data_IF_793671778621
#
_entry.id   IF_793671778621
#
_cell.length_a   1.000
_cell.length_b   1.000
_cell.length_c   1.000
_cell.angle_alpha   90.00
_cell.angle_beta   90.00
_cell.angle_gamma   90.00
#
_symmetry.space_group_name_H-M   'P 1'
#
loop_
_entity.id
_entity.type
_entity.pdbx_description
1 polymer ?
#
# COMPACT_ATOMS: atom_id res chain seq x y z
N UNK A 1 -12.75 9.03 2.26
CA UNK A 1 -13.10 8.19 1.84
C UNK A 1 -12.52 7.06 1.07
N UNK A 2 -12.80 5.74 1.34
CA UNK A 2 -11.63 4.66 0.56
C UNK A 2 -12.03 5.17 -0.87
N UNK A 3 -11.03 4.96 -1.64
CA UNK A 3 -11.51 4.96 -3.46
C UNK A 3 -12.71 3.44 -3.37
N UNK A 4 -13.74 3.45 -4.35
CA UNK A 4 -14.37 2.39 -4.44
C UNK A 4 -13.49 1.66 -5.90
N UNK A 5 -13.35 0.37 -5.00
CA UNK A 5 -12.36 -0.57 -5.97
C UNK A 5 -12.97 -0.87 -7.08
N UNK A 6 -12.21 -0.94 -8.26
CA UNK A 6 -12.91 -1.15 -9.63
C UNK A 6 -13.48 -2.58 -10.26
N UNK A 7 -14.66 -1.82 -11.34
CA UNK A 7 -14.87 -3.53 -11.11
C UNK A 7 -14.34 -4.59 -11.75
N UNK A 8 -13.10 -3.75 -11.86
CA UNK A 8 -11.53 -5.46 -12.48
C UNK A 8 -10.81 -5.66 -10.86
N UNK A 9 -11.05 -5.09 -10.48
CA UNK A 9 -10.61 -5.43 -8.66
C UNK A 9 -11.28 -6.30 -8.04
N UNK A 10 -12.97 -6.20 -8.42
CA UNK A 10 -13.92 -7.07 -7.41
C UNK A 10 -13.70 -8.09 -8.56
N UNK A 11 -14.07 -7.90 -10.14
CA UNK A 11 -13.68 -9.53 -10.49
C UNK A 11 -12.77 -10.30 -10.46
N UNK A 12 -11.73 -9.49 -10.07
CA UNK A 12 -10.66 -10.77 -10.19
C UNK A 12 -10.53 -11.37 -8.58
N UNK A 13 -10.79 -10.37 -7.59
CA UNK A 13 -10.83 -11.29 -6.62
C UNK A 13 -12.16 -12.11 -6.08
N UNK A 14 -12.91 -12.11 -6.85
CA UNK A 14 -14.63 -12.92 -6.93
C UNK A 14 -13.48 -14.40 -7.66
N UNK A 15 -12.87 -13.73 -8.72
CA UNK A 15 -11.88 -15.68 -9.50
C UNK A 15 -11.23 -16.21 -8.44
N UNK A 16 -10.15 -15.23 -7.83
CA UNK A 16 -9.68 -15.63 -7.17
C UNK A 16 -10.00 -16.32 -6.05
N UNK A 17 -11.05 -16.08 -5.04
CA UNK A 17 -11.55 -16.82 -3.96
C UNK A 17 -12.48 -17.94 -4.71
N UNK A 18 -12.82 -17.66 -5.88
CA UNK A 18 -13.49 -19.25 -6.62
C UNK A 18 -12.48 -20.49 -6.50
N UNK A 19 -11.30 -19.72 -7.12
CA UNK A 19 -10.19 -20.46 -7.25
C UNK A 19 -9.96 -21.34 -5.93
N UNK A 20 -9.65 -20.74 -4.58
CA UNK A 20 -9.23 -21.19 -3.26
C UNK A 20 -10.22 -21.64 -2.84
N UNK A 21 -11.48 -21.56 -2.89
CA UNK A 21 -12.81 -22.24 -2.03
C UNK A 21 -14.00 -23.12 -3.31
N UNK A 22 -13.37 -24.62 -3.00
CA UNK A 22 -13.98 -25.53 -4.12
C UNK A 22 -14.78 -25.95 -4.58
N UNK A 23 -15.72 -25.43 -3.47
CA UNK A 23 -17.17 -25.49 -3.73
C UNK A 23 -18.13 -24.41 -3.09
N UNK A 24 -17.93 -23.28 -3.44
CA UNK A 24 -18.85 -21.63 -3.66
C UNK A 24 -18.75 -21.33 -4.92
N UNK A 25 -19.92 -20.77 -5.49
CA UNK A 25 -19.84 -20.41 -6.37
C UNK A 25 -20.39 -18.39 -6.98
N UNK A 26 -19.77 -18.44 -7.72
CA UNK A 26 -19.05 -17.17 -7.89
C UNK A 26 -20.10 -15.58 -7.91
N UNK A 27 -21.42 -16.53 -8.06
CA UNK A 27 -22.68 -15.27 -7.53
C UNK A 27 -22.52 -15.23 -6.48
N UNK A 28 -22.38 -16.14 -5.66
CA UNK A 28 -22.77 -16.63 -4.37
C UNK A 28 -21.06 -14.92 -3.22
N UNK A 29 -20.11 -15.29 -3.86
CA UNK A 29 -19.24 -14.58 -4.12
C UNK A 29 -19.80 -13.15 -4.16
N UNK A 30 -19.51 -13.16 -5.29
CA UNK A 30 -19.82 -11.44 -5.52
C UNK A 30 -20.91 -10.71 -5.03
N UNK A 31 -22.28 -11.74 -4.00
CA UNK A 31 -23.55 -11.14 -3.66
C UNK A 31 -22.78 -10.64 -2.38
N UNK A 32 -21.98 -11.60 -1.70
CA UNK A 32 -21.82 -11.55 0.17
C UNK A 32 -20.19 -10.74 -0.22
N UNK A 33 -19.48 -10.48 -1.00
CA UNK A 33 -18.37 -9.52 -1.69
C UNK A 33 -18.90 -8.23 -1.72
N UNK A 34 -19.96 -7.84 -2.29
CA UNK A 34 -20.31 -6.82 -2.91
C UNK A 34 -21.44 -6.17 -1.35
N UNK A 35 -21.74 -7.25 -0.47
CA UNK A 35 -22.38 -6.88 0.87
C UNK A 35 -21.34 -6.02 1.56
N UNK A 36 -20.49 -6.86 1.60
CA UNK A 36 -18.74 -5.79 2.58
C UNK A 36 -18.64 -4.85 1.63
N UNK A 37 -18.86 -4.37 0.56
CA UNK A 37 -18.11 -3.21 -0.26
C UNK A 37 -19.25 -1.99 0.36
N UNK A 38 -20.59 -2.73 0.14
CA UNK A 38 -21.81 -1.72 0.19
C UNK A 38 -21.76 -0.95 1.87
N UNK A 39 -21.22 -2.02 2.93
CA UNK A 39 -20.80 -2.10 3.93
C UNK A 39 -19.74 -1.50 4.07
N UNK A 40 -19.22 -0.59 3.19
CA UNK A 40 -17.65 0.63 3.19
C UNK A 40 -16.52 -0.29 3.55
N UNK A 41 -16.51 -1.42 3.69
CA UNK A 41 -15.32 -2.28 3.88
C UNK A 41 -14.23 -2.54 2.94
N UNK A 42 -13.32 -2.16 3.22
CA UNK A 42 -12.14 -2.16 1.96
C UNK A 42 -11.98 -3.67 1.22
N UNK A 43 -11.82 -3.57 0.09
CA UNK A 43 -11.73 -5.07 -0.91
C UNK A 43 -10.99 -6.05 -0.36
N UNK A 44 -9.92 -5.76 0.41
CA UNK A 44 -8.65 -6.86 0.94
C UNK A 44 -9.09 -7.26 2.07
N UNK A 45 -10.33 -6.26 2.94
CA UNK A 45 -10.91 -6.65 3.99
C UNK A 45 -11.80 -7.63 3.87
N UNK A 46 -13.20 -7.49 2.72
CA UNK A 46 -13.79 -8.07 2.03
C UNK A 46 -13.23 -9.45 2.12
N UNK A 47 -12.22 -9.56 1.26
CA UNK A 47 -11.80 -10.88 0.73
C UNK A 47 -11.23 -11.64 1.70
N UNK A 48 -10.69 -11.23 2.92
CA UNK A 48 -9.90 -11.94 3.86
C UNK A 48 -11.09 -12.38 4.35
N UNK A 49 -12.28 -11.47 5.12
CA UNK A 49 -13.40 -11.83 5.62
C UNK A 49 -14.40 -13.23 4.98
N UNK A 50 -14.45 -13.36 3.71
CA UNK A 50 -15.36 -14.22 2.95
C UNK A 50 -14.18 -15.42 2.62
N UNK A 51 -12.96 -15.35 2.57
CA UNK A 51 -12.42 -16.47 2.59
C UNK A 51 -12.49 -17.39 4.32
N UNK A 52 -12.44 -16.64 5.58
CA UNK A 52 -13.02 -17.29 6.37
C UNK A 52 -14.47 -17.44 6.54
N UNK A 53 -14.99 -17.42 5.86
CA UNK A 53 -16.71 -17.20 6.49
C UNK A 53 -17.12 -18.13 5.51
N UNK A 54 -17.22 -18.20 4.57
CA UNK A 54 -17.66 -18.98 2.95
C UNK A 54 -17.43 -20.44 3.11
N UNK A 55 -16.45 -21.01 3.58
CA UNK A 55 -15.95 -22.19 3.97
C UNK A 55 -17.04 -23.03 5.00
N UNK A 56 -17.21 -22.14 6.13
CA UNK A 56 -17.92 -22.17 7.07
C UNK A 56 -19.85 -22.54 6.95
N UNK A 57 -20.36 -21.81 5.98
CA UNK A 57 -21.46 -21.79 5.98
C UNK A 57 -22.00 -23.08 4.70
N UNK A 58 -20.80 -23.50 3.64
CA UNK A 58 -21.27 -24.37 3.08
C UNK A 58 -20.56 -25.53 3.37
N UNK A 59 -20.16 -26.44 4.37
CA UNK A 59 -20.08 -27.74 4.99
C UNK A 59 -20.11 -27.77 6.40
N UNK A 60 -21.00 -29.13 7.20
CA UNK A 60 -20.72 -29.96 7.26
C UNK A 60 -19.56 -30.63 7.72
N UNK A 61 -18.54 -30.43 7.42
CA UNK A 61 -17.40 -31.64 7.43
C UNK A 61 -15.94 -30.54 7.98
N UNK A 62 -15.47 -30.88 9.04
CA UNK A 62 -14.02 -29.89 9.26
C UNK A 62 -13.01 -30.18 8.23
N UNK A 63 -12.77 -29.27 7.26
CA UNK A 63 -11.57 -28.85 6.83
C UNK A 63 -10.62 -27.60 7.00
N UNK A 64 -10.24 -27.30 7.86
CA UNK A 64 -9.09 -26.46 8.41
C UNK A 64 -8.24 -26.18 7.39
N UNK A 65 -8.39 -25.20 6.05
CA UNK A 65 -7.73 -24.51 5.41
C UNK A 65 -6.85 -23.23 6.06
N UNK A 66 -5.86 -23.74 6.75
CA UNK A 66 -4.75 -22.49 7.58
C UNK A 66 -4.31 -21.28 6.70
N UNK A 67 -4.85 -20.07 7.02
CA UNK A 67 -4.45 -19.31 6.28
C UNK A 67 -2.93 -19.41 5.51
N UNK A 68 -2.83 -18.63 4.41
CA UNK A 68 -1.20 -18.71 4.26
C UNK A 68 -0.68 -17.44 5.56
N UNK A 69 0.27 -17.84 5.70
CA UNK A 69 0.75 -17.01 7.20
C UNK A 69 1.40 -15.70 6.71
N UNK A 70 0.89 -14.37 7.02
CA UNK A 70 0.87 -12.79 6.70
C UNK A 70 2.26 -13.10 7.39
N UNK A 71 3.08 -12.33 6.26
CA UNK A 71 4.77 -12.25 5.84
C UNK A 71 5.23 -10.71 7.34
N UNK A 72 6.13 -11.50 7.70
CA UNK A 72 6.91 -10.60 8.06
C UNK A 72 7.57 -9.57 7.35
N UNK A 73 7.36 -8.15 7.55
CA UNK A 73 8.25 -7.00 6.57
C UNK A 73 9.25 -6.29 7.45
N UNK A 74 10.00 -5.64 7.27
CA UNK A 74 10.45 -4.98 7.21
C UNK A 74 9.89 -3.45 6.61
N UNK A 75 10.14 -2.10 7.44
CA UNK A 75 9.24 -1.21 7.35
C UNK A 75 9.39 -0.90 5.49
N UNK A 76 11.09 -0.40 5.39
CA UNK A 76 11.64 -0.22 3.86
C UNK A 76 10.73 -1.20 2.82
N UNK A 77 9.95 -2.35 3.09
CA UNK A 77 9.75 -3.06 2.05
C UNK A 77 8.70 -3.59 1.85
N UNK A 78 7.68 -2.32 2.87
CA UNK A 78 6.20 -2.74 2.62
C UNK A 78 5.86 -1.87 1.11
N UNK A 79 5.03 -2.53 0.22
CA UNK A 79 4.55 -2.11 -1.44
C UNK A 79 3.11 -1.75 -0.53
N UNK A 80 2.57 -0.67 -1.32
CA UNK A 80 1.23 -0.72 -2.01
C UNK A 80 0.22 -1.42 -2.51
N UNK A 81 0.53 -2.73 -2.96
CA UNK A 81 0.03 -3.93 -3.23
C UNK A 81 -0.04 -4.80 -2.29
N UNK A 82 0.90 -4.47 -1.13
CA UNK A 82 0.99 -5.64 0.04
C UNK A 82 -0.52 -5.75 0.85
N UNK A 83 -1.15 -6.90 1.36
CA UNK A 83 -2.39 -7.21 1.52
C UNK A 83 -2.35 -6.93 3.10
N UNK A 84 -1.74 -7.85 3.93
CA UNK A 84 -1.72 -7.70 4.89
C UNK A 84 0.05 -8.23 5.54
N UNK A 85 0.29 -7.23 6.58
CA UNK A 85 1.84 -7.06 7.23
C UNK A 85 2.23 -7.49 8.75
N UNK A 86 2.78 -8.21 9.18
CA UNK A 86 3.69 -8.69 10.35
C UNK A 86 4.86 -7.72 10.38
N UNK A 87 4.62 -6.36 10.91
CA UNK A 87 5.63 -5.49 11.60
C UNK A 87 6.15 -5.69 13.20
N UNK A 88 7.48 -4.90 13.24
CA UNK A 88 8.15 -4.90 14.55
C UNK A 88 8.64 -3.07 14.14
N UNK A 89 8.31 -2.25 14.29
CA UNK A 89 8.35 -1.19 14.34
C UNK A 89 8.66 -0.11 15.95
N UNK A 90 9.13 0.96 15.59
CA UNK A 90 9.22 2.05 17.21
C UNK A 90 8.02 3.19 16.35
N UNK A 91 7.22 3.40 17.89
CA UNK A 91 6.64 4.70 17.47
C UNK A 91 7.13 6.12 17.55
N UNK A 92 6.88 6.56 16.28
CA UNK A 92 7.92 7.66 16.28
C UNK A 92 6.43 9.08 16.69
N UNK A 93 5.42 9.01 16.31
CA UNK A 93 4.40 9.86 16.63
C UNK A 93 3.50 9.27 16.70
N UNK A 94 2.41 10.18 17.53
CA UNK A 94 0.84 9.85 17.78
C UNK A 94 -0.18 10.62 17.78
N UNK A 95 -1.27 10.92 16.98
CA UNK A 95 -2.01 11.89 16.57
C UNK A 95 -3.32 11.35 16.76
N UNK A 96 -4.16 11.92 17.79
CA UNK A 96 -5.62 11.64 17.82
C UNK A 96 -6.19 12.63 16.98
N UNK A 97 -7.43 12.89 16.28
CA UNK A 97 -8.29 13.15 15.07
C UNK A 97 -9.84 12.44 14.77
N UNK A 98 -10.55 13.95 15.10
CA UNK A 98 -12.01 13.07 15.00
C UNK A 98 -11.95 13.14 12.98
N UNK A 99 -12.46 11.99 12.88
CA UNK A 99 -13.11 12.08 11.11
C UNK A 99 -14.07 11.45 11.07
N UNK A 100 -14.71 12.19 10.15
CA UNK A 100 -15.83 11.73 9.25
C UNK A 100 -16.10 10.69 8.53
N UNK A 101 -16.62 9.22 9.48
CA UNK A 101 -16.34 7.91 8.42
C UNK A 101 -17.77 7.34 8.35
N UNK A 102 -18.15 7.15 7.18
CA UNK A 102 -19.48 6.63 6.67
C UNK A 102 -20.98 7.99 7.31
N UNK A 103 -20.47 9.40 7.57
CA UNK A 103 -21.43 10.22 8.31
C UNK A 103 -21.63 10.59 9.76
N UNK A 104 -20.84 9.17 10.39
CA UNK A 104 -20.57 9.37 11.52
C UNK A 104 -19.18 10.11 11.95
N UNK A 105 -19.49 10.81 13.47
CA UNK A 105 -18.01 10.78 13.55
C UNK A 105 -16.87 9.63 14.40
N UNK A 106 -15.45 9.80 14.35
CA UNK A 106 -14.97 8.51 14.59
C UNK A 106 -13.60 9.48 15.29
N UNK A 107 -13.03 8.88 16.28
CA UNK A 107 -11.48 9.42 16.77
C UNK A 107 -11.03 8.12 16.01
N UNK A 108 -9.81 8.20 15.49
CA UNK A 108 -8.81 7.83 14.87
C UNK A 108 -7.36 7.99 15.41
N UNK A 109 -6.36 7.28 15.86
CA UNK A 109 -5.51 7.62 16.02
C UNK A 109 -4.05 7.69 14.73
N UNK A 110 -3.09 8.27 14.47
CA UNK A 110 -2.79 8.32 13.29
C UNK A 110 -1.09 8.75 13.66
N UNK A 111 0.19 8.35 13.03
CA UNK A 111 0.88 9.08 13.30
C UNK A 111 2.15 7.97 12.55
N UNK A 112 3.12 8.09 12.51
CA UNK A 112 4.27 7.58 11.92
C UNK A 112 5.19 6.06 12.97
N UNK A 113 5.75 5.38 12.11
CA UNK A 113 6.36 3.80 12.47
C UNK A 113 7.61 3.90 11.93
N UNK A 114 8.57 3.65 12.58
CA UNK A 114 9.87 3.05 12.17
C UNK A 114 10.89 2.23 12.49
N UNK A 115 11.49 1.65 11.54
CA UNK A 115 12.91 0.54 11.88
C UNK A 115 14.00 1.09 11.47
N UNK A 116 15.10 0.23 11.66
CA UNK A 116 16.43 0.71 10.83
C UNK A 116 16.15 0.89 9.10
N UNK A 117 15.21 0.73 8.15
CA UNK A 117 15.07 0.67 6.76
C UNK A 117 13.83 1.85 6.81
N UNK A 118 12.88 2.30 7.43
CA UNK A 118 12.70 3.36 6.81
C UNK A 118 11.55 3.89 8.05
N UNK A 119 10.58 4.90 7.47
CA UNK A 119 9.28 5.07 7.98
C UNK A 119 7.90 5.23 7.27
N UNK A 120 6.95 4.85 7.83
CA UNK A 120 5.84 4.57 7.18
C UNK A 120 4.83 5.19 8.14
N UNK A 121 3.83 5.85 7.60
CA UNK A 121 2.49 6.15 8.02
C UNK A 121 1.21 5.23 8.76
N UNK A 122 0.88 5.51 9.81
CA UNK A 122 -0.35 4.82 10.19
C UNK A 122 -1.39 5.46 10.80
N UNK A 123 -2.53 4.51 10.47
CA UNK A 123 -3.89 4.77 10.99
C UNK A 123 -4.34 3.72 11.64
N UNK A 124 -4.80 3.81 13.62
CA UNK A 124 -5.29 2.70 14.20
C UNK A 124 -6.75 3.30 14.14
N UNK A 125 -7.62 2.53 14.03
CA UNK A 125 -9.52 2.92 13.85
C UNK A 125 -10.07 2.72 15.87
N UNK A 126 -8.93 1.91 16.33
CA UNK A 126 -8.92 2.10 17.98
C UNK A 126 -8.18 2.44 18.49
N UNK A 127 -8.16 3.29 20.42
CA UNK A 127 -6.82 3.67 20.80
C UNK A 127 -6.09 2.20 21.51
N UNK A 128 -4.76 2.33 21.12
CA UNK A 128 -3.23 1.05 21.07
C UNK A 128 -2.93 1.46 22.76
N UNK A 129 -3.42 2.78 23.63
CA UNK A 129 -2.51 3.35 24.25
C UNK A 129 -0.82 3.38 24.19
N UNK A 130 -0.75 3.85 23.18
CA UNK A 130 0.87 4.09 23.05
C UNK A 130 1.67 5.40 22.68
N UNK A 131 2.45 5.25 23.21
CA UNK A 131 3.13 6.17 23.31
C UNK A 131 4.72 6.24 22.41
N UNK A 132 5.49 7.86 21.70
CA UNK A 132 6.49 7.87 20.75
C UNK A 132 8.11 7.30 21.98
N UNK A 133 8.24 6.57 21.28
CA UNK A 133 9.54 5.55 21.83
C UNK A 133 9.87 4.28 22.28
N UNK A 134 7.98 3.85 22.04
CA UNK A 134 7.67 2.68 22.47
C UNK A 134 8.22 1.58 20.84
N UNK A 135 8.50 0.43 21.21
CA UNK A 135 8.41 -0.74 20.08
C UNK A 135 7.44 -1.99 20.40
N UNK A 136 7.04 -1.63 19.08
CA UNK A 136 5.66 -2.70 18.68
C UNK A 136 5.91 -4.24 17.99
N UNK A 137 5.23 -4.84 18.32
CA UNK A 137 4.62 -6.06 17.42
C UNK A 137 4.11 -5.44 16.98
N UNK A 138 3.67 -5.49 15.82
CA UNK A 138 1.89 -5.49 15.39
C UNK A 138 1.71 -6.60 14.00
N UNK A 139 0.91 -7.62 14.52
CA UNK A 139 0.90 -8.63 13.33
C UNK A 139 -0.77 -8.58 12.62
N UNK A 140 -0.97 -8.95 11.57
CA UNK A 140 -1.95 -8.67 10.62
C UNK A 140 -3.05 -7.07 10.67
N UNK A 141 -1.76 -6.73 10.40
CA UNK A 141 -1.97 -5.13 9.69
C UNK A 141 -1.93 -5.18 8.85
N UNK A 142 -3.06 -4.29 7.94
CA UNK A 142 -3.89 -4.49 6.87
C UNK A 142 -2.70 -2.90 5.67
N UNK A 143 -2.52 -3.14 4.88
CA UNK A 143 -1.80 -2.44 3.94
C UNK A 143 -2.76 -1.05 3.14
N UNK A 144 -2.44 0.10 2.82
CA UNK A 144 -3.62 0.73 1.85
C UNK A 144 -2.56 1.87 1.14
N UNK A 145 -2.69 2.49 0.30
CA UNK A 145 -2.40 3.14 -0.63
C UNK A 145 -2.93 4.43 -0.60
N UNK A 146 -2.09 5.58 0.34
CA UNK A 146 -2.10 6.49 0.71
C UNK A 146 -1.04 7.89 0.27
N UNK A 147 -1.61 9.21 -0.77
CA UNK A 147 -0.64 9.63 -1.30
C UNK A 147 0.44 9.18 -1.99
N UNK A 148 0.27 8.16 -2.72
CA UNK A 148 1.14 7.23 -3.36
C UNK A 148 2.09 6.68 -2.73
N UNK A 149 2.23 6.05 -1.17
CA UNK A 149 2.67 5.72 -0.37
C UNK A 149 2.10 4.30 0.56
N UNK A 150 2.32 3.47 0.76
CA UNK A 150 1.92 2.16 1.96
C UNK A 150 1.76 3.17 3.03
N UNK A 151 0.54 2.49 3.38
CA UNK A 151 0.11 3.38 5.12
C UNK A 151 -0.12 1.83 5.94
N UNK A 152 0.40 1.44 7.40
CA UNK A 152 -0.11 0.57 7.54
C UNK A 152 -1.38 0.74 8.79
N UNK A 153 -2.48 -0.05 8.22
CA UNK A 153 -3.56 0.57 9.29
C UNK A 153 -4.03 -1.15 10.18
N UNK A 154 -4.37 -0.11 11.53
CA UNK A 154 -4.29 -1.71 12.68
C UNK A 154 -6.02 -1.53 12.45
N UNK A 155 -6.35 -2.45 12.33
CA UNK A 155 -7.79 -3.32 12.31
C UNK A 155 -8.22 -3.86 13.66
N UNK A 156 -9.24 -4.02 13.71
CA UNK A 156 -9.91 -4.94 15.02
C UNK A 156 -9.39 -6.57 15.06
N UNK A 157 -8.73 -7.05 14.27
CA UNK A 157 -8.06 -8.27 13.72
C UNK A 157 -6.36 -7.93 14.50
N UNK A 158 -6.09 -6.77 14.09
CA UNK A 158 -4.74 -7.08 14.22
C UNK A 158 -4.54 -6.43 15.57
N UNK A 159 -3.42 -7.38 16.09
CA UNK A 159 -2.47 -7.82 17.28
C UNK A 159 -1.20 -6.80 17.32
N UNK A 160 -1.62 -6.09 18.99
CA UNK A 160 -0.60 -5.08 18.74
C UNK A 160 -0.15 -5.38 20.69
N UNK A 161 1.11 -5.68 20.45
CA UNK A 161 1.90 -6.40 21.68
C UNK A 161 3.47 -5.59 21.75
N UNK A 162 2.87 -4.29 22.74
CA UNK A 162 4.79 -3.39 23.31
C UNK A 162 5.51 -4.63 23.42
N UNK A 163 6.80 -4.70 22.54
CA UNK A 163 7.97 -5.39 22.85
C UNK A 163 9.23 -4.57 23.55
N UNK A 164 10.61 -5.21 24.08
CA UNK A 164 11.49 -4.94 24.90
C UNK A 164 12.63 -4.85 23.66
N UNK A 165 12.36 -4.82 22.83
CA UNK A 165 13.85 -4.18 21.71
C UNK A 165 13.80 -3.20 21.48
N UNK A 166 15.16 -3.10 21.31
CA UNK A 166 15.63 -2.16 20.95
C UNK A 166 15.67 -1.35 19.50
N UNK A 167 15.00 -0.56 19.00
CA UNK A 167 14.89 -0.51 17.40
C UNK A 167 16.05 0.76 17.56
N UNK A 168 16.71 1.14 16.72
CA UNK A 168 17.36 2.76 16.40
C UNK A 168 16.34 3.10 15.07
N UNK A 169 15.43 4.09 14.79
CA UNK A 169 15.52 4.67 13.55
C UNK A 169 16.33 5.93 13.00
N UNK A 170 17.13 5.52 11.61
CA UNK A 170 17.82 6.68 11.54
C UNK A 170 17.32 7.84 11.33
N UNK A 171 18.44 8.84 11.56
CA UNK A 171 17.54 10.40 11.44
C UNK A 171 17.30 10.47 10.12
N UNK A 172 17.85 10.39 9.24
CA UNK A 172 17.41 9.84 7.53
C UNK A 172 16.70 8.65 7.05
N UNK A 173 15.93 8.45 7.86
CA UNK A 173 15.10 7.15 8.13
C UNK A 173 13.74 7.65 7.14
N UNK A 174 13.41 8.85 7.39
CA UNK A 174 12.48 9.22 6.03
C UNK A 174 12.92 9.59 4.82
N UNK A 175 13.64 9.54 4.65
CA UNK A 175 14.59 9.36 3.31
C UNK A 175 14.02 7.54 3.37
N UNK A 176 13.78 6.91 2.25
CA UNK A 176 12.83 5.50 2.16
C UNK A 176 14.39 5.27 1.54
N UNK A 177 14.77 3.95 2.41
CA UNK A 177 15.66 2.88 1.81
C UNK A 177 15.36 2.49 0.57
N UNK A 178 16.06 3.35 -0.63
CA UNK A 178 15.56 2.40 -1.83
C UNK A 178 16.87 1.47 -2.23
N UNK A 179 16.40 0.72 -3.34
CA UNK A 179 17.23 -0.12 -4.36
C UNK A 179 17.76 0.54 -5.20
N UNK A 180 18.81 -0.06 -5.73
CA UNK A 180 19.14 1.20 -6.59
C UNK A 180 18.76 -0.09 -7.85
N UNK A 181 18.70 0.43 -8.75
CA UNK A 181 18.37 -0.75 -10.13
C UNK A 181 18.56 0.35 -11.70
N UNK A 182 18.76 -0.30 -12.45
CA UNK A 182 18.81 -0.08 -13.69
C UNK A 182 17.32 0.43 -14.66
N UNK A 183 16.97 0.92 -15.62
CA UNK A 183 16.28 1.59 -16.00
C UNK A 183 15.79 0.42 -16.90
N UNK A 184 16.51 -0.76 -16.95
CA UNK A 184 16.45 -1.89 -18.28
C UNK A 184 15.79 -3.16 -17.37
N UNK A 185 15.98 -2.96 -15.95
CA UNK A 185 16.06 -4.37 -14.91
C UNK A 185 14.51 -3.45 -14.46
N UNK A 186 13.47 -2.70 -14.74
CA UNK A 186 12.66 -2.00 -13.98
C UNK A 186 11.03 -3.18 -14.34
N UNK A 187 10.63 -3.51 -13.53
CA UNK A 187 9.21 -4.37 -13.71
C UNK A 187 8.57 -4.53 -12.65
N UNK A 188 6.99 -4.17 -13.20
CA UNK A 188 5.84 -3.73 -12.78
C UNK A 188 5.66 -4.41 -11.48
N UNK A 189 5.44 -3.69 -10.22
CA UNK A 189 5.44 -4.36 -8.73
C UNK A 189 6.59 -4.07 -8.42
N UNK A 190 7.71 -3.48 -9.28
CA UNK A 190 8.91 -2.70 -8.18
C UNK A 190 8.40 -1.45 -7.10
N UNK A 191 8.60 -1.59 -6.16
CA UNK A 191 8.36 -0.25 -5.08
C UNK A 191 10.06 0.44 -4.92
N UNK A 192 10.04 1.55 -4.20
CA UNK A 192 11.06 1.93 -3.11
C UNK A 192 12.24 1.77 -4.49
N UNK A 193 12.55 2.07 -5.54
CA UNK A 193 13.93 1.89 -6.17
C UNK A 193 13.99 3.19 -6.96
N UNK A 194 15.47 3.55 -6.05
CA UNK A 194 16.31 4.44 -6.73
C UNK A 194 16.93 4.22 -8.55
N UNK A 195 16.54 5.32 -9.24
CA UNK A 195 16.83 5.12 -10.61
C UNK A 195 17.68 6.45 -11.31
N UNK A 196 18.81 6.19 -11.61
CA UNK A 196 19.45 7.54 -12.41
C UNK A 196 19.49 7.20 -13.52
N UNK A 197 18.95 8.33 -13.98
CA UNK A 197 18.51 8.17 -15.73
C UNK A 197 18.56 9.81 -16.40
N UNK A 198 18.57 9.83 -17.80
CA UNK A 198 18.64 10.85 -18.56
C UNK A 198 17.35 11.04 -18.73
N UNK A 199 16.33 12.48 -18.65
CA UNK A 199 15.37 12.48 -19.14
C UNK A 199 15.26 12.95 -20.65
N UNK A 200 14.54 12.57 -21.61
CA UNK A 200 14.45 11.89 -23.00
C UNK A 200 13.47 12.59 -23.27
N UNK A 201 12.20 13.40 -22.80
CA UNK A 201 10.98 13.91 -22.99
C UNK A 201 10.51 14.25 -21.40
N UNK A 202 10.14 15.50 -21.90
CA UNK A 202 8.91 16.06 -20.47
C UNK A 202 7.67 16.92 -21.07
N UNK A 203 7.00 16.11 -20.84
CA UNK A 203 5.17 17.27 -20.98
C UNK A 203 4.26 16.99 -19.63
N UNK A 204 3.66 17.90 -19.83
CA UNK A 204 2.29 17.88 -18.84
C UNK A 204 1.31 18.22 -19.41
N UNK A 205 0.08 17.61 -18.43
CA UNK A 205 -1.65 17.45 -18.64
C UNK A 205 -2.23 17.78 -17.23
N UNK A 206 -3.42 18.51 -17.49
CA UNK A 206 -3.99 18.38 -16.45
C UNK A 206 -4.92 17.32 -16.42
N UNK A 207 -4.79 16.47 -15.25
CA UNK A 207 -6.11 15.39 -14.52
C UNK A 207 -6.55 15.79 -13.58
N UNK A 208 -8.32 15.50 -13.64
CA UNK A 208 -8.49 14.75 -12.32
C UNK A 208 -8.63 14.05 -11.34
N UNK A 209 -8.22 14.56 -10.57
CA UNK A 209 -8.05 13.38 -8.81
C UNK A 209 -9.03 13.49 -8.08
N UNK A 210 -9.94 12.46 -7.51
CA UNK A 210 -10.93 12.99 -6.47
C UNK A 210 -12.03 13.89 -6.61
N UNK A 211 -11.99 14.40 -7.84
CA UNK A 211 -12.44 15.48 -7.86
C UNK A 211 -11.95 17.29 -8.46
N UNK A 212 -10.99 16.99 -7.98
CA UNK A 212 -9.72 17.94 -8.01
C UNK A 212 -8.62 18.11 -9.53
N UNK A 213 -8.57 19.19 -9.74
CA UNK A 213 -7.42 19.29 -11.01
C UNK A 213 -5.87 19.32 -10.34
N UNK A 214 -5.72 18.57 -11.22
CA UNK A 214 -3.70 18.92 -10.48
C UNK A 214 -3.08 18.25 -12.22
N UNK A 215 -1.96 19.21 -11.81
CA UNK A 215 -1.23 18.81 -13.01
C UNK A 215 0.15 17.10 -12.94
N UNK A 216 -0.36 16.42 -13.86
CA UNK A 216 0.76 15.26 -14.29
C UNK A 216 1.32 15.76 -15.08
N UNK A 217 2.78 15.37 -14.46
CA UNK A 217 4.06 15.30 -15.57
C UNK A 217 3.99 14.05 -16.09
N UNK A 218 4.38 13.82 -16.97
CA UNK A 218 5.14 12.57 -18.55
C UNK A 218 6.04 12.68 -19.24
N UNK A 219 6.74 11.70 -19.70
CA UNK A 219 7.84 11.95 -20.00
C UNK A 219 8.58 10.32 -20.33
N UNK A 220 9.54 10.16 -21.17
CA UNK A 220 11.01 8.83 -20.87
C UNK A 220 12.55 9.12 -20.28
N UNK A 221 12.97 8.42 -19.58
CA UNK A 221 13.77 8.53 -18.72
C UNK A 221 14.81 7.15 -19.09
N UNK A 222 16.07 7.38 -19.84
CA UNK A 222 16.99 6.11 -20.01
C UNK A 222 18.07 6.33 -19.46
N UNK A 223 18.88 5.38 -19.59
CA UNK A 223 20.18 4.93 -19.28
C UNK A 223 21.07 4.41 -20.12
N UNK A 224 22.00 3.28 -20.10
CA UNK A 224 22.76 2.36 -20.80
C UNK A 224 21.97 0.95 -20.61
N UNK A 225 21.55 0.77 -20.13
CA UNK A 225 20.74 -0.28 -19.46
C UNK A 225 19.21 -0.64 -20.72
N UNK A 226 18.28 1.04 -20.54
CA UNK A 226 16.88 1.15 -21.06
C UNK A 226 16.47 2.26 -21.23
N UNK A 227 15.38 2.23 -21.69
CA UNK A 227 14.35 3.40 -21.11
C UNK A 227 12.30 2.79 -20.19
N UNK A 228 12.40 3.90 -20.14
CA UNK A 228 11.40 3.59 -19.09
C UNK A 228 9.96 4.81 -19.32
N UNK A 229 9.12 4.46 -19.71
CA UNK A 229 7.95 6.14 -19.84
C UNK A 229 7.73 6.22 -17.82
N UNK A 230 7.44 7.61 -17.82
CA UNK A 230 7.46 7.74 -16.25
C UNK A 230 6.14 8.60 -15.68
N UNK A 231 5.65 9.02 -14.72
CA UNK A 231 4.75 9.69 -14.21
C UNK A 231 5.32 10.78 -13.39
N UNK A 232 5.16 11.93 -13.17
CA UNK A 232 5.48 12.37 -11.42
C UNK A 232 4.61 13.65 -11.65
N UNK A 233 3.75 13.67 -9.89
CA UNK A 233 2.63 13.97 -9.66
C UNK A 233 3.16 15.22 -8.79
N UNK A 234 4.31 15.67 -8.89
CA UNK A 234 5.38 16.82 -8.69
C UNK A 234 6.04 18.04 -9.44
N UNK A 235 5.94 19.60 -9.94
CA UNK A 235 6.80 19.61 -10.52
C UNK A 235 8.26 19.74 -9.80
N UNK A 236 9.34 18.78 -10.03
CA UNK A 236 10.57 18.79 -9.36
C UNK A 236 11.56 20.01 -10.37
N UNK A 237 11.07 20.47 -11.07
CA UNK A 237 11.93 21.80 -11.97
C UNK A 237 12.81 21.26 -12.56
N UNK A 238 12.79 19.69 -13.46
CA UNK A 238 13.93 19.60 -14.47
C UNK A 238 13.54 20.19 -15.82
N UNK A 239 14.50 19.74 -16.61
CA UNK A 239 14.03 19.25 -17.93
C UNK A 239 14.78 18.31 -18.69
N UNK A 240 14.22 18.56 -20.11
CA UNK A 240 14.46 17.41 -20.96
C UNK A 240 16.36 17.53 -21.54
N UNK A 241 16.81 16.10 -21.73
CA UNK A 241 18.30 16.49 -21.43
C UNK A 241 19.04 16.06 -19.97
N UNK A 242 18.37 16.64 -18.75
CA UNK A 242 19.16 16.60 -17.69
C UNK A 242 19.29 15.11 -17.03
N UNK A 243 20.15 14.77 -15.64
CA UNK A 243 20.47 13.30 -15.56
C UNK A 243 19.51 14.03 -14.38
N UNK A 244 18.63 12.93 -13.85
CA UNK A 244 18.05 12.82 -12.37
C UNK A 244 18.69 11.24 -11.41
N UNK A 245 18.67 11.76 -10.25
CA UNK A 245 18.50 10.51 -9.54
C UNK A 245 16.85 10.44 -8.78
N UNK A 246 16.43 9.69 -9.20
CA UNK A 246 14.83 9.35 -8.69
C UNK A 246 14.90 8.12 -7.32
N UNK A 247 14.73 9.24 -6.46
CA UNK A 247 14.76 8.24 -5.17
C UNK A 247 13.45 7.66 -5.07
N UNK A 248 13.00 6.67 -4.30
CA UNK A 248 12.14 5.92 -3.71
C UNK A 248 10.73 5.76 -4.66
N UNK A 249 11.13 5.32 -6.27
CA UNK A 249 9.95 5.86 -7.40
C UNK A 249 9.23 4.24 -7.33
N UNK A 250 8.33 3.84 -7.61
CA UNK A 250 7.60 3.04 -7.89
C UNK A 250 7.57 2.41 -9.45
N UNK A 251 7.21 1.42 -9.66
CA UNK A 251 7.08 1.13 -11.38
C UNK A 251 5.45 -0.28 -11.07
N UNK A 252 4.69 0.90 -11.48
CA UNK A 252 3.73 0.08 -11.94
C UNK A 252 3.13 -0.69 -13.67
N UNK A 253 2.15 -1.11 -13.97
CA UNK A 253 1.78 -1.64 -14.74
C UNK A 253 0.98 -0.74 -15.78
N UNK A 254 1.03 -0.13 -17.24
CA UNK A 254 0.04 0.63 -17.88
C UNK A 254 0.34 -0.08 -18.76
N UNK A 255 -0.66 -0.40 -19.77
CA UNK A 255 -0.88 -1.21 -20.67
C UNK A 255 -0.18 -2.57 -21.08
N UNK A 256 0.32 -2.81 -19.79
CA UNK A 256 1.17 -4.34 -20.00
C UNK A 256 2.55 -3.71 -20.04
N UNK A 257 2.80 -2.94 -19.85
CA UNK A 257 4.52 -1.99 -19.84
C UNK A 257 4.69 -1.54 -18.62
N UNK A 258 5.88 -1.68 -18.04
CA UNK A 258 6.59 -0.92 -17.03
C UNK A 258 6.39 0.62 -17.18
N UNK A 259 6.05 1.18 -15.92
CA UNK A 259 6.39 2.68 -15.98
C UNK A 259 6.69 3.18 -14.39
N UNK A 260 7.73 3.95 -14.65
CA UNK A 260 8.22 4.60 -13.51
C UNK A 260 7.05 5.82 -12.90
N UNK A 261 7.06 5.39 -11.48
CA UNK A 261 6.64 6.87 -10.49
C UNK A 261 6.58 7.31 -9.59
N UNK A 262 6.82 8.93 -9.55
CA UNK A 262 7.26 9.13 -8.14
C UNK A 262 6.24 10.93 -7.67
N UNK A 263 6.66 10.90 -6.63
CA UNK A 263 5.68 12.38 -6.08
C UNK A 263 6.54 12.74 -5.12
N UNK A 264 5.74 13.38 -4.24
CA UNK A 264 6.13 14.07 -2.77
C UNK A 264 7.19 13.27 -1.98
N UNK A 265 7.12 12.09 -2.39
CA UNK A 265 8.34 11.18 -1.55
C UNK A 265 9.31 10.77 -2.16
N UNK A 266 9.98 11.71 -3.12
CA UNK A 266 10.92 10.86 -4.24
C UNK A 266 11.89 12.20 -4.45
#
# INVERSE_FOLDING_TARGET
MFPLPSDEDIASTIEELARKLDDVDEDEIREELQRYLDHGVPLHQAKRDLEQTLPQQSSEAGGSTEPSPTEDKQIGEIGIDDENVNVRAKVLSVTEREVTARGEEKTIWSGELGDETGVVDYTSWRNLDIEPGQVLEIEDAYVTEWRDAPQINVGDHAQVTEIADDIEVPADARTPSTSDADVGDLEAGMSAVSVTGRVLSKDSREVTVRGDPQTLWEGEIADESGRIPYTAWEDFDFAEGDILTIDNAYVRSFRGLPQLNFGDNA
#
